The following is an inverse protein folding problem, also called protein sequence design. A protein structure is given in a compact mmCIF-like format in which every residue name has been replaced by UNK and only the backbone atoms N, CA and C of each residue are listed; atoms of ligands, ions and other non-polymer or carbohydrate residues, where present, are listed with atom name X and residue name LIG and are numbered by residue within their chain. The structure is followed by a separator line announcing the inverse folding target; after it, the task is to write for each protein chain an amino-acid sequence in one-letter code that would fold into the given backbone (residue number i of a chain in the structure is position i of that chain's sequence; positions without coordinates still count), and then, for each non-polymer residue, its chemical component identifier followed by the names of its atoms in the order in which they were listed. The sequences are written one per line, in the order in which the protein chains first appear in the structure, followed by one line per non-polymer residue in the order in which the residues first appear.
data_IF_465678552275
#
_entry.id   IF_465678552275
#
_cell.length_a   1.000
_cell.length_b   1.000
_cell.length_c   1.000
_cell.angle_alpha   90.00
_cell.angle_beta   90.00
_cell.angle_gamma   90.00
#
_symmetry.space_group_name_H-M   'P 1'
#
loop_
_entity.id
_entity.type
_entity.pdbx_description
1 polymer ?
#
# COMPACT_ATOMS: atom_id res chain seq x y z
N UNK A 1 0.22 -3.54 -2.45
CA UNK A 1 0.50 -3.74 -3.97
C UNK A 1 1.69 -2.67 -4.46
N UNK A 2 0.23 -1.58 -5.05
CA UNK A 2 0.83 -0.56 -5.90
C UNK A 2 2.19 0.03 -5.53
N UNK A 3 2.54 0.35 -4.21
CA UNK A 3 3.76 1.23 -3.87
C UNK A 3 5.00 0.48 -3.42
N UNK A 4 4.99 -1.39 -3.45
CA UNK A 4 5.90 -1.83 -3.75
C UNK A 4 6.70 -1.88 -4.84
N UNK A 5 5.56 -2.26 -6.12
CA UNK A 5 6.05 -2.19 -7.37
C UNK A 5 6.54 -0.87 -7.61
N UNK A 6 5.94 0.51 -7.49
CA UNK A 6 6.88 1.67 -7.61
C UNK A 6 8.70 1.80 -7.16
N UNK A 7 8.62 1.05 -5.73
CA UNK A 7 10.09 1.14 -5.03
C UNK A 7 10.96 0.51 -5.92
N UNK A 8 10.31 -0.57 -6.33
CA UNK A 8 10.98 -1.96 -7.05
C UNK A 8 11.72 -1.13 -8.52
N UNK A 9 10.42 -0.77 -9.22
CA UNK A 9 10.92 0.13 -10.34
C UNK A 9 11.92 0.94 -10.10
N UNK A 10 11.86 1.78 -8.83
CA UNK A 10 12.85 2.77 -8.55
C UNK A 10 14.21 2.57 -8.38
N UNK A 11 14.29 1.48 -7.99
CA UNK A 11 15.35 0.61 -7.56
C UNK A 11 16.46 0.39 -8.85
N UNK A 12 15.51 -0.36 -9.56
CA UNK A 12 16.11 -1.05 -11.32
C UNK A 12 16.48 0.25 -12.11
N UNK A 13 15.83 0.55 -12.32
CA UNK A 13 16.03 2.44 -12.96
C UNK A 13 17.24 3.37 -12.11
N UNK A 14 17.33 3.14 -11.01
CA UNK A 14 18.96 3.31 -10.67
C UNK A 14 20.16 2.49 -10.77
N UNK A 15 19.95 1.31 -10.73
CA UNK A 15 21.12 0.45 -10.92
C UNK A 15 21.02 0.38 -12.46
N UNK A 16 20.00 0.47 -13.33
CA UNK A 16 20.07 0.86 -15.03
C UNK A 16 21.11 1.89 -15.47
N UNK A 17 21.04 3.46 -14.63
CA UNK A 17 21.82 4.43 -14.85
C UNK A 17 23.02 4.33 -14.13
N UNK A 18 23.71 3.53 -13.64
CA UNK A 18 25.05 3.04 -13.14
C UNK A 18 25.83 2.16 -14.23
N UNK A 19 25.15 1.42 -14.98
CA UNK A 19 25.50 1.15 -16.21
C UNK A 19 25.49 1.50 -17.37
N UNK A 20 24.98 2.89 -17.71
CA UNK A 20 25.16 4.07 -18.35
C UNK A 20 26.50 4.84 -17.95
N UNK A 21 27.77 4.44 -19.27
CA UNK A 21 28.71 5.01 -18.56
C UNK A 21 29.69 5.67 -19.96
N UNK A 22 28.83 5.55 -20.92
CA UNK A 22 29.10 5.87 -22.33
C UNK A 22 28.70 7.28 -22.74
N UNK A 23 29.13 8.00 -23.63
CA UNK A 23 28.98 9.54 -23.34
C UNK A 23 27.68 9.61 -24.18
N UNK A 24 27.48 8.56 -25.09
CA UNK A 24 26.36 8.48 -26.06
C UNK A 24 25.32 8.35 -25.19
N UNK A 25 25.49 7.94 -23.85
CA UNK A 25 24.47 7.33 -23.09
C UNK A 25 23.60 8.32 -21.99
N UNK A 26 24.60 9.58 -22.23
CA UNK A 26 24.32 10.48 -21.06
C UNK A 26 22.68 10.92 -21.13
N UNK A 27 22.17 11.31 -22.41
CA UNK A 27 21.25 11.66 -22.65
C UNK A 27 19.63 10.77 -22.16
N UNK A 28 20.18 9.38 -22.26
CA UNK A 28 18.93 8.39 -21.80
C UNK A 28 19.12 8.62 -20.10
N UNK A 29 20.25 8.72 -19.62
CA UNK A 29 20.79 8.44 -18.24
C UNK A 29 19.93 10.31 -17.50
N UNK A 30 20.06 11.09 -18.03
CA UNK A 30 18.92 12.42 -17.85
C UNK A 30 17.84 12.21 -17.98
N UNK A 31 17.03 11.21 -18.77
CA UNK A 31 16.26 11.49 -18.88
C UNK A 31 15.42 10.29 -17.85
N UNK A 32 16.18 8.47 -17.94
CA UNK A 32 15.60 8.26 -16.55
C UNK A 32 16.05 8.86 -15.22
N UNK A 33 16.47 10.04 -14.86
CA UNK A 33 16.61 10.59 -13.88
C UNK A 33 15.30 11.65 -13.53
N UNK A 34 15.19 11.70 -14.71
CA UNK A 34 13.85 13.07 -14.46
C UNK A 34 12.45 11.76 -14.19
N UNK A 35 12.54 10.92 -14.92
CA UNK A 35 11.16 9.23 -14.62
C UNK A 35 11.45 9.49 -13.23
N UNK A 36 13.16 8.82 -12.42
CA UNK A 36 12.56 8.54 -10.91
C UNK A 36 12.46 10.11 -10.00
N UNK A 37 12.65 11.06 -10.75
CA UNK A 37 12.63 12.62 -9.58
C UNK A 37 10.78 12.42 -9.65
N UNK A 38 10.21 12.04 -11.23
CA UNK A 38 8.62 12.37 -11.01
C UNK A 38 8.38 11.13 -10.04
N UNK A 39 8.13 10.07 -9.88
CA UNK A 39 8.27 8.60 -9.29
C UNK A 39 8.28 9.32 -7.57
N UNK A 40 9.92 9.47 -7.12
CA UNK A 40 9.95 10.10 -5.67
C UNK A 40 9.05 12.00 -5.69
N UNK A 41 8.79 12.97 -6.09
CA UNK A 41 7.76 13.68 -6.14
C UNK A 41 6.87 13.48 -5.30
N UNK A 42 6.55 14.00 -4.03
CA UNK A 42 5.42 13.98 -2.90
C UNK A 42 3.43 14.25 -3.85
N UNK A 43 3.59 14.87 -4.91
CA UNK A 43 2.49 14.76 -5.96
C UNK A 43 1.90 13.81 -6.31
N UNK A 44 2.92 13.46 -7.32
CA UNK A 44 2.77 11.95 -7.92
C UNK A 44 2.51 10.90 -6.98
N UNK A 45 3.38 10.52 -5.82
CA UNK A 45 2.88 9.65 -4.72
C UNK A 45 1.65 9.87 -4.51
N UNK A 46 1.32 10.92 -3.89
CA UNK A 46 -0.16 11.74 -3.24
C UNK A 46 -1.38 11.11 -4.46
N UNK A 47 -0.84 11.73 -5.62
CA UNK A 47 -1.76 10.65 -7.15
C UNK A 47 -2.09 9.42 -6.83
N UNK A 48 -0.68 8.67 -6.71
CA UNK A 48 -0.66 7.18 -6.80
C UNK A 48 -1.51 6.76 -5.89
N UNK A 49 -1.14 7.58 -4.48
CA UNK A 49 -2.20 6.72 -3.26
C UNK A 49 -3.76 6.83 -3.12
N UNK A 50 -3.78 8.33 -3.61
CA UNK A 50 -5.77 8.44 -4.22
C UNK A 50 -6.23 7.64 -5.21
N UNK A 51 -5.44 7.05 -6.14
CA UNK A 51 -6.16 5.70 -6.56
C UNK A 51 -6.73 4.59 -6.06
N UNK A 52 -6.37 4.08 -4.92
CA UNK A 52 -6.65 3.56 -3.90
C UNK A 52 -7.98 4.20 -3.13
N UNK A 53 -8.33 4.99 -2.78
CA UNK A 53 -9.83 5.60 -2.20
C UNK A 53 -11.11 5.34 -2.54
N UNK A 54 -11.55 3.72 -3.49
CA UNK A 54 -12.92 3.64 -3.46
C UNK A 54 -13.05 2.14 -4.12
N UNK A 55 -12.74 1.33 -2.97
CA UNK A 55 -13.37 0.04 -2.54
C UNK A 55 -13.79 -0.13 -0.76
N UNK A 56 -14.47 0.63 0.04
CA UNK A 56 -14.91 -0.34 1.23
C UNK A 56 -15.91 0.93 1.42
N UNK A 57 -17.14 -0.22 0.71
CA UNK A 57 -18.50 -0.50 0.91
C UNK A 57 -18.60 -0.78 2.75
N UNK A 58 -18.34 -0.23 3.78
CA UNK A 58 -18.74 -0.50 5.16
C UNK A 58 -20.62 -0.13 4.92
N UNK A 59 -21.28 -1.28 4.28
CA UNK A 59 -22.65 -1.44 4.15
C UNK A 59 -22.50 -2.34 5.70
N UNK A 60 -22.21 -1.57 6.93
CA UNK A 60 -23.02 -2.27 8.27
C UNK A 60 -24.30 -1.83 8.23
N UNK A 61 -25.28 -2.29 7.87
CA UNK A 61 -26.49 -2.70 8.48
C UNK A 61 -26.37 -3.54 9.31
N UNK A 62 -26.26 -2.73 10.84
CA UNK A 62 -26.38 -3.41 12.43
C UNK A 62 -27.87 -2.82 12.99
N UNK A 63 -28.73 -2.70 12.46
CA UNK A 63 -29.78 -2.61 13.56
C UNK A 63 -30.59 -3.72 13.39
N UNK A 64 -30.37 -4.45 14.50
CA UNK A 64 -30.84 -5.27 15.57
C UNK A 64 -30.72 -6.84 14.90
N UNK A 65 -30.05 -7.50 16.25
CA UNK A 65 -31.00 -8.63 17.14
C UNK A 65 -29.98 -9.05 17.98
N UNK A 66 -30.19 -9.21 19.29
CA UNK A 66 -29.94 -9.47 20.44
C UNK A 66 -28.80 -10.51 21.14
N UNK A 67 -28.50 -9.83 22.20
CA UNK A 67 -27.22 -10.51 22.71
C UNK A 67 -27.71 -11.50 23.74
N UNK A 68 -26.81 -12.62 24.23
CA UNK A 68 -26.81 -13.64 24.83
C UNK A 68 -27.18 -14.63 24.73
N UNK A 69 -26.03 -15.98 24.40
CA UNK A 69 -26.06 -17.27 24.54
C UNK A 69 -24.84 -17.93 24.31
N UNK A 70 -23.75 -17.34 25.55
CA UNK A 70 -22.54 -17.91 25.49
C UNK A 70 -22.39 -18.44 27.13
N UNK A 71 -23.37 -19.26 27.80
CA UNK A 71 -23.45 -19.71 29.08
C UNK A 71 -22.89 -21.23 29.34
N UNK A 72 -21.25 -21.38 28.90
CA UNK A 72 -20.75 -21.83 29.51
C UNK A 72 -19.49 -21.84 30.54
N UNK A 73 -19.90 -21.59 31.29
CA UNK A 73 -18.54 -22.16 32.02
C UNK A 73 -19.47 -21.66 33.84
N UNK A 74 -19.14 -22.49 34.88
CA UNK A 74 -18.99 -23.48 34.99
C UNK A 74 -18.58 -23.19 36.92
N UNK A 75 -19.35 -24.74 37.67
CA UNK A 75 -19.21 -24.65 39.14
C UNK A 75 -19.87 -23.82 40.22
N UNK A 76 -20.98 -24.59 40.62
CA UNK A 76 -21.33 -23.98 42.21
C UNK A 76 -22.72 -24.71 42.79
N UNK A 77 -23.38 -25.62 42.56
CA UNK A 77 -24.97 -25.36 43.78
C UNK A 77 -23.77 -26.02 45.08
N UNK A 78 -24.80 -24.66 46.53
CA UNK A 78 -24.58 -25.80 47.84
C UNK A 78 -26.20 -25.62 47.86
N UNK A 79 -26.52 -27.03 48.09
CA UNK A 79 -28.06 -27.38 48.41
C UNK A 79 -28.28 -27.30 50.14
N UNK A 80 -29.29 -26.46 50.37
CA UNK A 80 -29.71 -26.25 51.70
C UNK A 80 -30.86 -26.30 51.79
#
# INVERSE_FOLDING_TARGET
VFFLDTDRALVLLEEYCKKLRKPEEQQLKKAIRKVMGIFKSSLFQALLASKRKMSTRHGTTSHTMLPVAFACDVLGCPKD
#
